data_IF_862281975848
#
_entry.id   IF_862281975848
#
_cell.length_a   1.000
_cell.length_b   1.000
_cell.length_c   1.000
_cell.angle_alpha   90.00
_cell.angle_beta   90.00
_cell.angle_gamma   90.00
#
_symmetry.space_group_name_H-M   'P 1'
#
loop_
_entity.id
_entity.type
_entity.pdbx_description
1 polymer ?
#
# COMPACT_ATOMS: atom_id res chain seq x y z
N UNK A 1 -21.25 -8.16 25.01
CA UNK A 1 -21.35 -8.72 23.32
C UNK A 1 -20.69 -9.03 22.32
N UNK A 2 -20.03 -9.85 22.00
CA UNK A 2 -18.94 -9.65 20.57
C UNK A 2 -19.08 -9.39 19.33
N UNK A 3 -18.77 -8.33 18.41
CA UNK A 3 -19.50 -7.95 17.40
C UNK A 3 -19.49 -8.96 16.23
N UNK A 4 -20.01 -10.09 16.36
CA UNK A 4 -20.39 -10.97 14.90
C UNK A 4 -20.57 -9.78 13.72
N UNK A 5 -19.94 -9.33 12.82
CA UNK A 5 -20.28 -8.92 12.06
C UNK A 5 -19.39 -7.63 11.07
N UNK A 6 -18.27 -8.68 10.36
CA UNK A 6 -17.80 -7.30 8.93
C UNK A 6 -16.82 -8.06 8.79
N UNK A 7 -17.61 -9.42 8.25
CA UNK A 7 -16.76 -10.37 6.94
C UNK A 7 -17.79 -10.41 5.52
N UNK A 8 -17.49 -9.95 5.08
CA UNK A 8 -18.32 -10.24 3.84
C UNK A 8 -17.60 -11.75 2.97
N UNK A 9 -18.76 -12.30 2.26
CA UNK A 9 -18.44 -13.62 1.59
C UNK A 9 -17.96 -13.24 0.28
N UNK A 10 -17.14 -13.53 -0.43
CA UNK A 10 -16.66 -13.29 -1.60
C UNK A 10 -16.54 -14.99 -2.38
N UNK A 11 -16.80 -15.39 -3.30
CA UNK A 11 -17.20 -16.67 -4.31
C UNK A 11 -15.51 -16.60 -5.49
N UNK A 12 -15.02 -17.30 -5.18
CA UNK A 12 -13.78 -17.13 -6.22
C UNK A 12 -12.73 -18.93 -5.85
N UNK A 13 -12.88 -19.02 -7.54
CA UNK A 13 -12.62 -20.03 -7.81
C UNK A 13 -10.91 -19.83 -8.12
N UNK A 14 -10.13 -21.26 -7.63
CA UNK A 14 -8.82 -21.41 -7.59
C UNK A 14 -8.38 -22.72 -8.53
N UNK A 15 -7.27 -22.68 -8.99
CA UNK A 15 -6.71 -23.67 -9.65
C UNK A 15 -6.35 -24.91 -9.00
N UNK A 16 -7.10 -26.30 -8.95
CA UNK A 16 -7.10 -27.33 -8.22
C UNK A 16 -5.59 -27.71 -7.29
N UNK A 17 -4.47 -27.69 -7.94
CA UNK A 17 -3.26 -27.71 -7.24
C UNK A 17 -2.82 -26.80 -6.21
N UNK A 18 -3.45 -25.81 -6.59
CA UNK A 18 -3.24 -24.61 -5.60
C UNK A 18 -3.97 -24.87 -4.57
N UNK A 19 -5.53 -25.15 -4.39
CA UNK A 19 -6.37 -25.46 -3.43
C UNK A 19 -5.72 -27.06 -2.74
N UNK A 20 -5.84 -27.51 -3.33
CA UNK A 20 -4.90 -28.86 -2.75
C UNK A 20 -3.85 -28.68 -1.89
N UNK A 21 -2.38 -27.86 -2.18
CA UNK A 21 -1.62 -27.15 -1.56
C UNK A 21 -2.12 -26.19 -0.24
N UNK A 22 -2.81 -25.68 -0.51
CA UNK A 22 -3.63 -25.12 0.17
C UNK A 22 -3.83 -26.07 1.41
N UNK A 23 -4.90 -26.99 1.26
CA UNK A 23 -5.44 -27.93 1.91
C UNK A 23 -4.36 -28.67 2.67
N UNK A 24 -3.30 -29.42 2.31
CA UNK A 24 -2.35 -29.89 2.35
C UNK A 24 -1.41 -29.58 3.95
N UNK A 25 -1.58 -27.86 3.53
CA UNK A 25 -0.74 -27.66 4.82
C UNK A 25 -1.61 -26.55 5.96
N UNK A 26 -2.47 -26.16 5.45
CA UNK A 26 -3.54 -25.63 5.88
C UNK A 26 -4.88 -26.33 6.76
N UNK A 27 -4.76 -26.31 8.72
CA UNK A 27 -5.89 -27.00 9.29
C UNK A 27 -6.89 -26.92 8.47
N UNK A 28 -7.89 -27.41 8.67
CA UNK A 28 -10.15 -27.27 8.53
C UNK A 28 -10.10 -26.56 9.37
N UNK A 29 -10.97 -25.28 8.43
CA UNK A 29 -11.37 -23.93 9.22
C UNK A 29 -10.73 -22.82 9.11
N UNK A 30 -9.06 -23.24 8.80
CA UNK A 30 -8.39 -21.80 9.05
C UNK A 30 -7.93 -21.47 7.34
N UNK A 31 -8.66 -22.30 6.12
CA UNK A 31 -8.38 -21.68 5.03
C UNK A 31 -8.93 -19.97 4.85
N UNK A 32 -10.03 -19.38 5.33
CA UNK A 32 -9.99 -18.35 5.01
C UNK A 32 -9.46 -17.24 5.72
N UNK A 33 -8.92 -17.40 6.86
CA UNK A 33 -7.66 -16.85 7.41
C UNK A 33 -6.40 -16.88 6.40
N UNK A 34 -6.26 -17.72 6.04
CA UNK A 34 -4.72 -17.79 5.30
C UNK A 34 -4.82 -17.38 3.68
N UNK A 35 -5.98 -17.02 3.18
CA UNK A 35 -6.43 -16.37 2.36
C UNK A 35 -6.49 -15.05 2.34
N UNK A 36 -7.22 -14.95 3.45
CA UNK A 36 -7.16 -13.51 3.73
C UNK A 36 -6.09 -12.53 4.02
N UNK A 37 -5.34 -13.45 5.06
CA UNK A 37 -3.30 -13.05 5.14
C UNK A 37 -3.20 -12.53 3.60
N UNK A 38 -3.06 -13.49 3.06
CA UNK A 38 -2.27 -13.70 1.46
C UNK A 38 -2.66 -12.45 0.81
N UNK A 39 -3.91 -12.06 0.50
CA UNK A 39 -4.92 -11.50 0.03
C UNK A 39 -4.38 -9.63 0.46
N UNK A 40 -4.69 -9.73 1.59
CA UNK A 40 -3.88 -8.41 2.49
C UNK A 40 -2.83 -8.00 2.32
N UNK A 41 -1.47 -8.86 2.41
CA UNK A 41 -0.28 -8.36 2.03
C UNK A 41 -0.13 -8.13 0.56
N UNK A 42 -1.24 -8.74 -0.54
CA UNK A 42 -1.07 -8.47 -1.55
C UNK A 42 -1.66 -7.30 -2.42
N UNK A 43 -2.85 -7.00 -1.81
CA UNK A 43 -3.31 -5.89 -1.52
C UNK A 43 -2.41 -4.52 -0.83
N UNK A 44 -1.36 -4.89 -0.08
CA UNK A 44 -0.90 -3.43 0.72
C UNK A 44 0.48 -3.50 -0.48
N UNK A 45 0.73 -4.34 -1.10
CA UNK A 45 1.72 -4.55 -2.28
C UNK A 45 1.35 -3.39 -3.47
N UNK A 46 0.09 -3.83 -3.90
CA UNK A 46 -0.70 -3.06 -5.02
C UNK A 46 -0.91 -1.66 -4.23
N UNK A 47 -1.15 -0.99 -3.15
CA UNK A 47 -1.39 0.29 -3.12
C UNK A 47 -0.12 1.04 -2.75
N UNK A 48 1.03 0.35 -2.14
CA UNK A 48 2.24 1.15 -2.19
C UNK A 48 2.60 0.93 -3.92
N UNK A 49 2.59 0.08 -4.80
CA UNK A 49 2.78 0.32 -5.88
C UNK A 49 2.14 1.63 -6.60
N UNK A 50 0.89 1.72 -6.60
CA UNK A 50 -0.23 2.82 -7.01
C UNK A 50 0.58 3.93 -6.47
N UNK A 51 1.05 4.03 -5.16
CA UNK A 51 1.31 5.37 -4.14
C UNK A 51 2.29 5.79 -5.11
N UNK A 52 3.85 4.48 -5.05
CA UNK A 52 4.50 5.46 -5.81
C UNK A 52 4.40 5.56 -7.22
N UNK A 53 3.35 4.89 -8.24
CA UNK A 53 3.11 5.27 -9.79
C UNK A 53 2.29 6.68 -9.76
N UNK A 54 1.63 7.13 -8.63
CA UNK A 54 0.67 8.54 -8.73
C UNK A 54 1.86 9.36 -8.19
N UNK A 55 2.74 9.28 -6.99
CA UNK A 55 4.16 10.02 -6.25
C UNK A 55 5.28 10.57 -7.32
N UNK A 56 5.41 9.25 -7.89
CA UNK A 56 6.62 9.52 -8.84
C UNK A 56 5.98 10.47 -10.12
N UNK A 57 4.85 10.57 -10.14
CA UNK A 57 4.43 11.42 -11.53
C UNK A 57 3.78 12.78 -10.95
N UNK A 58 3.72 13.18 -9.44
CA UNK A 58 3.33 13.89 -9.04
C UNK A 58 4.52 15.06 -9.11
N UNK A 59 5.87 14.83 -8.92
CA UNK A 59 7.07 15.75 -9.09
C UNK A 59 6.75 15.92 -10.09
N UNK A 60 6.67 16.94 -11.13
CA UNK A 60 7.25 17.37 -12.33
C UNK A 60 7.97 18.48 -11.76
N UNK A 61 9.11 18.96 -12.59
CA UNK A 61 9.55 20.05 -12.08
C UNK A 61 8.47 21.59 -12.14
N UNK A 62 7.57 21.52 -13.42
CA UNK A 62 6.33 22.22 -13.12
C UNK A 62 5.91 22.54 -12.27
N UNK A 63 5.55 21.31 -10.71
CA UNK A 63 4.64 21.69 -9.70
C UNK A 63 5.31 22.68 -8.97
N UNK A 64 6.72 22.01 -8.86
CA UNK A 64 7.84 22.82 -7.79
C UNK A 64 9.10 23.16 -8.11
N UNK A 65 8.69 24.32 -8.99
CA UNK A 65 9.73 24.91 -9.08
C UNK A 65 10.87 25.28 -8.44
N UNK A 66 10.68 25.16 -6.83
CA UNK A 66 11.56 25.67 -6.01
C UNK A 66 12.41 24.35 -5.60
N UNK A 67 12.50 23.61 -6.90
CA UNK A 67 13.36 21.87 -6.55
C UNK A 67 13.90 21.81 -7.76
N UNK A 68 13.65 22.11 -8.88
CA UNK A 68 14.39 22.37 -10.11
C UNK A 68 15.95 22.11 -10.07
N UNK A 69 16.32 22.97 -9.09
CA UNK A 69 18.13 22.34 -9.31
C UNK A 69 18.41 22.17 -7.98
N UNK A 70 19.19 21.14 -7.60
CA UNK A 70 20.46 20.96 -6.31
C UNK A 70 20.80 22.14 -5.17
N UNK A 71 20.67 23.22 -5.77
CA UNK A 71 20.63 24.63 -5.30
C UNK A 71 18.93 25.01 -4.57
N UNK A 72 18.21 25.08 -5.16
CA UNK A 72 17.12 25.37 -4.86
C UNK A 72 16.28 23.98 -3.40
N UNK A 73 16.45 22.71 -4.14
CA UNK A 73 16.81 22.67 -3.16
C UNK A 73 17.26 22.32 -1.87
N UNK A 74 18.38 22.93 -1.79
CA UNK A 74 19.37 23.04 -0.73
C UNK A 74 18.46 24.77 -0.09
N UNK A 75 18.18 25.56 -0.80
CA UNK A 75 16.99 26.41 -0.48
C UNK A 75 15.88 26.52 0.38
N UNK A 76 14.92 25.50 -0.45
CA UNK A 76 14.20 25.03 0.32
C UNK A 76 14.36 24.56 1.90
N UNK A 77 15.06 23.35 1.99
CA UNK A 77 15.52 22.40 3.00
C UNK A 77 16.13 23.93 4.18
N UNK A 78 16.40 24.79 3.63
CA UNK A 78 17.01 25.76 4.56
C UNK A 78 16.10 26.57 5.23
N UNK A 79 14.95 26.95 4.40
CA UNK A 79 13.58 27.80 4.49
C UNK A 79 12.67 27.26 5.37
N UNK A 80 12.84 26.11 5.19
CA UNK A 80 11.96 24.80 6.31
C UNK A 80 13.15 24.84 8.15
N UNK A 81 13.68 24.57 7.85
CA UNK A 81 14.74 24.69 9.37
C UNK A 81 14.90 25.81 9.60
N UNK A 82 14.84 27.05 9.02
CA UNK A 82 15.08 28.17 9.83
C UNK A 82 13.07 28.67 10.44
N UNK A 83 12.40 27.77 9.97
CA UNK A 83 11.52 27.87 10.71
C UNK A 83 10.36 28.88 9.82
N UNK A 84 10.27 28.93 8.68
CA UNK A 84 9.93 29.63 7.61
C UNK A 84 8.35 29.10 6.55
N UNK A 85 7.30 28.89 7.59
CA UNK A 85 6.18 28.59 6.68
C UNK A 85 5.04 28.39 8.06
N UNK A 86 4.93 29.49 8.34
CA UNK A 86 3.89 29.37 9.81
C UNK A 86 3.15 30.65 9.87
N UNK A 87 2.90 31.20 9.19
CA UNK A 87 1.53 32.26 9.29
C UNK A 87 0.94 32.75 7.92
#
# INVERSE_FOLDING_TARGET
>A
MARKGNTERLSVTLPRELAEGIRSIVPRGQVSSFVADAVERRLAYHRQRRAFEIGFGAWKDENHPDLKTPEDSIRYVNEIRSGGIGS
#
